data_IF_821683485307
#
_entry.id   IF_821683485307
#
_cell.length_a   1.000
_cell.length_b   1.000
_cell.length_c   1.000
_cell.angle_alpha   90.00
_cell.angle_beta   90.00
_cell.angle_gamma   90.00
#
_symmetry.space_group_name_H-M   'P 1'
#
loop_
_entity.id
_entity.type
_entity.pdbx_description
1 polymer ?
#
# COMPACT_ATOMS: atom_id res chain seq x y z
N UNK A 1 8.60 -74.42 -25.40
CA UNK A 1 9.86 -72.98 -25.40
C UNK A 1 9.15 -71.41 -26.14
N UNK A 2 8.13 -71.23 -26.47
CA UNK A 2 7.49 -70.65 -27.08
C UNK A 2 6.82 -69.31 -26.11
N UNK A 3 6.45 -69.96 -25.28
CA UNK A 3 6.00 -69.51 -23.96
C UNK A 3 6.83 -68.23 -22.92
N UNK A 4 7.83 -68.93 -22.90
CA UNK A 4 9.05 -67.98 -22.15
C UNK A 4 9.62 -66.72 -23.31
N UNK A 5 9.25 -66.99 -24.42
CA UNK A 5 9.57 -65.97 -25.74
C UNK A 5 8.80 -64.31 -25.74
N UNK A 6 7.10 -65.11 -25.40
CA UNK A 6 6.15 -64.25 -25.57
C UNK A 6 6.36 -63.42 -24.13
N UNK A 7 6.73 -64.18 -22.93
CA UNK A 7 6.62 -63.34 -22.16
C UNK A 7 7.54 -62.50 -21.77
N UNK A 8 9.25 -62.72 -22.28
CA UNK A 8 9.91 -61.87 -22.62
C UNK A 8 9.82 -60.26 -23.26
N UNK A 9 8.91 -60.96 -24.49
CA UNK A 9 8.58 -59.62 -25.12
C UNK A 9 7.44 -58.89 -24.45
N UNK A 10 6.76 -59.49 -23.73
CA UNK A 10 5.81 -58.75 -23.03
C UNK A 10 6.45 -57.75 -21.61
N UNK A 11 7.65 -58.65 -21.13
CA UNK A 11 8.49 -57.27 -20.44
C UNK A 11 8.95 -56.28 -20.66
N UNK A 12 10.11 -56.38 -22.07
CA UNK A 12 10.16 -55.45 -22.82
C UNK A 12 9.28 -54.40 -23.18
N UNK A 13 8.10 -54.73 -23.64
CA UNK A 13 7.25 -53.99 -23.82
C UNK A 13 6.50 -53.19 -22.45
N UNK A 14 6.74 -53.76 -21.58
CA UNK A 14 6.58 -52.85 -20.30
C UNK A 14 7.08 -52.10 -19.58
N UNK A 15 8.56 -52.60 -19.88
CA UNK A 15 10.00 -51.54 -19.40
C UNK A 15 9.69 -50.39 -20.33
N UNK A 16 9.94 -50.47 -21.86
CA UNK A 16 9.80 -49.83 -22.49
C UNK A 16 8.69 -48.58 -22.24
N UNK A 17 7.52 -48.94 -22.00
CA UNK A 17 6.37 -48.05 -21.78
C UNK A 17 7.08 -47.13 -20.73
N UNK A 18 7.34 -48.22 -19.59
CA UNK A 18 7.32 -47.68 -18.11
C UNK A 18 8.59 -45.91 -18.24
N UNK A 19 9.84 -46.51 -19.09
CA UNK A 19 11.09 -46.02 -19.43
C UNK A 19 9.85 -44.37 -20.08
N UNK A 20 9.23 -44.68 -21.25
CA UNK A 20 8.88 -43.22 -21.63
C UNK A 20 7.92 -42.76 -21.02
N UNK A 21 7.22 -42.97 -19.76
CA UNK A 21 6.56 -42.41 -18.93
C UNK A 21 6.80 -41.88 -17.84
N UNK A 22 8.07 -42.27 -17.20
CA UNK A 22 9.20 -41.61 -16.38
C UNK A 22 9.85 -40.72 -17.41
N UNK A 23 10.10 -40.40 -18.37
CA UNK A 23 10.46 -39.34 -19.42
C UNK A 23 9.85 -38.10 -19.60
N UNK A 24 8.20 -38.64 -19.61
CA UNK A 24 7.75 -37.50 -19.97
C UNK A 24 6.81 -37.08 -18.61
N UNK A 25 7.42 -37.62 -16.97
CA UNK A 25 6.99 -37.13 -15.85
C UNK A 25 8.24 -36.49 -15.07
N UNK A 26 9.26 -36.20 -15.97
CA UNK A 26 10.76 -36.10 -15.44
C UNK A 26 9.82 -34.32 -16.14
N UNK A 27 9.62 -33.50 -15.48
CA UNK A 27 9.81 -32.22 -15.78
C UNK A 27 10.87 -31.41 -16.08
N UNK A 28 11.52 -31.17 -17.26
CA UNK A 28 12.72 -30.34 -17.28
C UNK A 28 13.18 -29.55 -16.12
N UNK A 29 14.33 -29.52 -15.62
CA UNK A 29 14.89 -28.11 -14.75
C UNK A 29 15.04 -27.05 -15.29
N UNK A 30 14.92 -26.90 -16.63
CA UNK A 30 14.11 -25.31 -17.06
C UNK A 30 13.12 -25.07 -17.28
N UNK A 31 12.27 -26.26 -17.79
CA UNK A 31 10.71 -25.71 -17.35
C UNK A 31 9.81 -25.06 -15.87
N UNK A 32 10.41 -25.87 -14.96
CA UNK A 32 10.21 -26.00 -13.56
C UNK A 32 11.00 -24.42 -13.28
N UNK A 33 12.06 -23.65 -13.96
CA UNK A 33 12.33 -21.89 -13.35
C UNK A 33 11.96 -21.27 -14.15
N UNK A 34 11.48 -21.94 -15.30
CA UNK A 34 10.09 -20.86 -16.47
C UNK A 34 9.02 -20.39 -15.21
N UNK A 35 8.35 -21.61 -14.96
CA UNK A 35 7.15 -21.81 -14.62
C UNK A 35 7.37 -20.76 -12.46
N UNK A 36 8.46 -21.22 -12.09
CA UNK A 36 8.77 -20.19 -10.89
C UNK A 36 8.95 -18.60 -10.96
N UNK A 37 9.98 -18.50 -12.30
CA UNK A 37 10.27 -17.10 -12.63
C UNK A 37 8.69 -16.41 -13.12
N UNK A 38 7.94 -17.16 -13.69
CA UNK A 38 6.36 -16.59 -14.39
C UNK A 38 5.44 -16.51 -13.20
N UNK A 39 5.82 -17.44 -11.93
CA UNK A 39 4.75 -16.95 -10.74
C UNK A 39 5.61 -15.91 -10.35
N UNK A 40 6.69 -15.06 -10.19
CA UNK A 40 7.45 -14.28 -9.30
C UNK A 40 6.75 -13.09 -10.25
N UNK A 41 6.87 -12.98 -11.90
CA UNK A 41 6.57 -12.05 -12.01
C UNK A 41 5.19 -12.00 -12.43
N UNK A 42 3.94 -12.45 -12.10
CA UNK A 42 2.34 -12.50 -11.90
C UNK A 42 2.66 -11.91 -10.53
N UNK A 43 3.44 -12.19 -9.64
CA UNK A 43 3.31 -11.91 -7.67
C UNK A 43 3.78 -10.27 -8.16
N UNK A 44 4.96 -10.06 -8.59
CA UNK A 44 5.13 -8.73 -8.62
C UNK A 44 4.95 -7.41 -9.27
N UNK A 45 3.84 -7.88 -10.89
CA UNK A 45 2.76 -7.25 -10.96
C UNK A 45 1.89 -7.06 -10.55
N UNK A 46 0.71 -8.40 -9.85
CA UNK A 46 0.06 -7.87 -8.34
C UNK A 46 0.18 -6.86 -7.54
N UNK A 47 1.37 -6.90 -6.97
CA UNK A 47 1.85 -6.17 -6.18
C UNK A 47 1.91 -4.56 -6.56
N UNK A 48 2.41 -4.08 -7.77
CA UNK A 48 2.75 -3.30 -8.05
C UNK A 48 1.46 -2.41 -8.49
N UNK A 49 0.50 -3.16 -8.56
CA UNK A 49 -1.08 -2.53 -9.00
C UNK A 49 -1.96 -2.19 -7.88
N UNK A 50 -1.48 -3.45 -6.77
CA UNK A 50 -2.23 -2.96 -5.48
C UNK A 50 -1.52 -1.51 -4.64
N UNK A 51 -0.13 -1.40 -4.84
CA UNK A 51 0.44 -0.34 -4.11
C UNK A 51 0.41 1.02 -5.43
N UNK A 52 -0.49 1.26 -6.70
CA UNK A 52 -1.31 1.79 -7.24
C UNK A 52 -2.32 2.44 -7.05
N UNK A 53 -2.84 1.13 -6.35
CA UNK A 53 -4.45 1.50 -5.69
C UNK A 53 -4.29 1.84 -4.23
N UNK A 54 -3.16 1.60 -3.54
CA UNK A 54 -3.53 2.38 -2.27
C UNK A 54 -2.95 3.77 -2.18
N UNK A 55 -1.85 4.27 -3.77
CA UNK A 55 -1.89 5.37 -3.96
C UNK A 55 -2.87 6.35 -4.32
N UNK A 56 -3.34 5.64 -5.12
CA UNK A 56 -4.34 6.28 -5.52
C UNK A 56 -5.75 6.56 -4.19
N UNK A 57 -5.90 5.17 -3.36
CA UNK A 57 -7.01 6.07 -1.89
C UNK A 57 -6.58 6.40 -1.18
N UNK A 58 -4.91 7.22 -1.07
CA UNK A 58 -4.76 7.80 0.07
C UNK A 58 -4.66 9.09 -0.62
N UNK A 59 -4.51 9.48 -1.92
CA UNK A 59 -4.73 10.57 -2.46
C UNK A 59 -6.39 11.14 -2.55
N UNK A 60 -6.91 10.14 -3.07
CA UNK A 60 -8.49 10.08 -2.93
C UNK A 60 -9.02 10.99 -1.30
N UNK A 61 -8.45 9.95 -0.07
CA UNK A 61 -8.54 10.22 1.16
C UNK A 61 -8.02 12.00 1.63
N UNK A 62 -6.98 12.45 0.75
CA UNK A 62 -6.31 13.51 1.14
C UNK A 62 -7.16 14.66 0.45
N UNK A 63 -7.83 14.58 -0.76
CA UNK A 63 -8.52 15.70 -1.77
C UNK A 63 -9.69 16.32 -0.37
N UNK A 64 -10.00 15.62 0.21
CA UNK A 64 -11.18 16.81 1.02
C UNK A 64 -10.86 17.27 2.48
N UNK A 65 -9.60 16.85 2.28
CA UNK A 65 -8.40 17.56 3.85
C UNK A 65 -7.99 18.51 3.18
N UNK A 66 -7.51 18.51 2.15
CA UNK A 66 -6.28 19.68 1.44
C UNK A 66 -7.84 20.49 1.24
N UNK A 67 -9.04 20.54 0.70
CA UNK A 67 -9.40 21.75 -0.21
C UNK A 67 -10.20 22.27 1.65
N UNK A 68 -10.27 21.55 2.49
CA UNK A 68 -10.55 22.12 4.06
C UNK A 68 -9.31 23.35 4.62
N UNK A 69 -8.55 22.77 4.44
CA UNK A 69 -7.10 23.69 4.87
C UNK A 69 -7.03 24.81 4.13
N UNK A 70 -7.19 24.86 2.58
CA UNK A 70 -7.34 25.85 1.77
C UNK A 70 -8.67 26.94 1.85
N UNK A 71 -9.28 26.32 2.44
CA UNK A 71 -10.78 26.87 2.74
C UNK A 71 -10.64 27.71 4.22
N UNK A 72 -9.95 27.11 4.93
CA UNK A 72 -9.83 27.81 6.01
C UNK A 72 -8.59 28.40 6.22
N UNK A 73 -7.36 28.59 5.41
CA UNK A 73 -6.17 29.61 4.93
C UNK A 73 -6.81 30.81 4.27
N UNK A 74 -7.46 30.29 3.46
CA UNK A 74 -8.17 31.53 2.83
C UNK A 74 -8.89 32.79 3.31
N UNK A 75 -9.84 31.78 4.46
CA UNK A 75 -10.19 32.75 5.36
C UNK A 75 -10.06 33.64 6.01
N UNK A 76 -8.60 33.17 6.59
CA UNK A 76 -7.54 34.27 7.20
C UNK A 76 -7.02 35.61 6.83
N UNK A 77 -6.97 36.22 7.87
CA UNK A 77 -6.12 37.94 7.06
C UNK A 77 -5.37 37.25 6.75
N UNK A 78 -4.47 37.85 5.74
CA UNK A 78 -2.83 38.07 5.41
C UNK A 78 -1.81 37.60 5.74
N UNK A 79 -2.10 38.66 6.69
CA UNK A 79 -0.63 38.27 8.20
C UNK A 79 -0.76 37.22 8.79
N UNK A 80 -2.10 36.20 8.65
CA UNK A 80 -2.24 34.97 9.49
C UNK A 80 -2.28 34.06 8.57
N UNK A 81 -1.94 34.24 7.22
CA UNK A 81 -1.69 33.12 6.23
C UNK A 81 -0.54 31.88 6.51
N UNK A 82 -1.10 30.82 6.66
CA UNK A 82 0.21 29.75 6.03
C UNK A 82 0.55 29.56 5.10
N UNK A 83 1.94 29.04 4.82
CA UNK A 83 2.42 28.92 3.48
C UNK A 83 1.61 27.08 3.44
N UNK A 84 1.30 26.73 2.49
CA UNK A 84 0.55 25.38 2.13
C UNK A 84 2.05 24.88 1.17
N UNK A 85 2.35 23.98 1.53
CA UNK A 85 3.37 22.86 0.67
C UNK A 85 3.06 21.49 0.84
N UNK A 86 3.51 20.46 0.20
CA UNK A 86 2.96 18.86 -0.06
C UNK A 86 2.98 18.35 -1.25
N UNK A 87 2.83 17.48 -1.36
CA UNK A 87 2.89 16.47 -2.36
C UNK A 87 1.61 14.85 -2.46
N UNK A 88 0.68 15.28 -3.40
CA UNK A 88 -0.46 14.31 -3.49
C UNK A 88 -0.88 13.85 -1.95
N UNK A 89 -0.46 13.17 -1.52
CA UNK A 89 -0.67 12.64 0.24
C UNK A 89 -0.74 13.42 1.95
N UNK A 90 0.35 14.41 1.70
CA UNK A 90 0.62 14.86 2.51
C UNK A 90 0.18 16.55 2.27
N UNK A 91 -0.33 17.32 3.45
CA UNK A 91 -0.10 18.31 3.30
C UNK A 91 0.95 19.53 4.59
N UNK A 92 1.64 20.42 4.24
CA UNK A 92 2.51 20.61 5.47
C UNK A 92 1.55 22.75 5.47
N UNK A 93 1.24 22.72 6.07
CA UNK A 93 1.19 24.13 6.85
C UNK A 93 2.47 24.97 7.39
N UNK A 94 2.81 26.29 6.84
CA UNK A 94 4.29 26.89 7.43
C UNK A 94 3.90 28.18 8.27
N UNK A 95 4.04 28.57 9.12
CA UNK A 95 4.20 29.97 9.64
C UNK A 95 4.94 30.10 10.96
N UNK A 96 4.94 31.25 10.88
CA UNK A 96 6.04 32.13 11.98
C UNK A 96 6.77 30.89 13.12
N UNK A 97 7.59 29.86 12.19
CA UNK A 97 8.14 29.04 12.69
C UNK A 97 7.20 27.57 13.61
N UNK A 98 5.97 27.67 13.40
CA UNK A 98 5.41 26.99 13.12
C UNK A 98 4.57 25.87 12.05
N UNK A 99 5.06 24.61 12.05
CA UNK A 99 4.58 23.57 11.25
C UNK A 99 3.59 22.42 11.37
N UNK A 100 2.66 22.39 10.57
CA UNK A 100 1.67 21.60 10.88
C UNK A 100 1.71 20.27 9.38
N UNK A 101 1.90 19.25 9.69
CA UNK A 101 2.06 18.28 8.65
C UNK A 101 1.10 17.07 8.82
N UNK A 102 0.17 17.33 7.85
CA UNK A 102 -0.95 16.44 7.68
C UNK A 102 -1.11 15.24 6.85
N UNK A 103 -0.58 14.12 7.10
CA UNK A 103 -0.44 12.88 6.60
C UNK A 103 -1.12 11.76 6.28
N UNK A 104 -1.93 10.98 5.67
CA UNK A 104 -2.55 9.98 5.60
C UNK A 104 -1.70 9.01 5.61
N UNK A 105 -2.20 8.05 6.86
CA UNK A 105 -1.35 6.45 6.64
C UNK A 105 -2.61 5.23 6.70
N UNK A 106 -1.53 4.72 5.81
CA UNK A 106 -2.29 2.71 5.58
C UNK A 106 -1.54 2.23 6.36
N UNK A 107 -1.81 1.68 8.02
CA UNK A 107 -0.88 0.81 8.64
C UNK A 107 -0.92 -0.79 7.88
N UNK A 108 -0.05 -1.36 7.42
CA UNK A 108 0.67 -2.75 6.85
C UNK A 108 -0.68 -3.60 6.48
N UNK A 109 -0.46 -3.86 5.17
CA UNK A 109 -1.24 -5.32 4.97
C UNK A 109 -0.17 -6.02 3.89
N UNK A 110 -0.81 -7.41 4.06
CA UNK A 110 -0.27 -8.55 3.42
C UNK A 110 -0.60 -8.29 1.96
N UNK A 111 0.21 -7.67 1.01
CA UNK A 111 0.27 -7.23 -0.54
C UNK A 111 0.80 -8.69 -1.09
N UNK A 112 -0.19 -9.52 -0.45
CA UNK A 112 -0.03 -11.38 -1.21
C UNK A 112 -1.60 -11.70 -1.03
N UNK A 113 -2.40 -10.82 -0.50
CA UNK A 113 -4.05 -11.12 -0.20
C UNK A 113 -4.66 -10.66 -1.49
N UNK A 114 -5.99 -11.43 -1.63
CA UNK A 114 -7.20 -11.09 -2.36
C UNK A 114 -8.13 -9.57 -1.93
N UNK A 115 -8.19 -8.78 -3.24
CA UNK A 115 -8.96 -7.75 -3.73
C UNK A 115 -9.94 -7.57 -2.77
N UNK A 116 -10.01 -8.66 -2.38
CA UNK A 116 -12.07 -8.74 -1.07
C UNK A 116 -11.39 -8.28 0.40
N UNK A 117 -9.84 -9.26 0.61
CA UNK A 117 -9.72 -8.84 1.99
C UNK A 117 -8.71 -7.09 2.15
N UNK A 118 -8.65 -6.44 1.12
CA UNK A 118 -7.93 -5.17 0.67
C UNK A 118 -9.47 -3.95 0.98
N UNK A 119 -11.18 -4.47 1.24
CA UNK A 119 -11.71 -3.68 1.61
C UNK A 119 -11.97 -3.32 2.89
N UNK A 120 -12.13 -4.71 3.31
CA UNK A 120 -13.05 -4.86 4.78
C UNK A 120 -11.76 -4.83 6.18
N UNK A 121 -10.89 -4.92 5.84
CA UNK A 121 -9.52 -5.06 7.23
C UNK A 121 -9.20 -3.49 6.87
N UNK A 122 -8.60 -2.92 5.75
CA UNK A 122 -8.01 -1.52 5.43
C UNK A 122 -8.69 -0.55 6.94
N UNK A 123 -9.27 -0.32 6.55
CA UNK A 123 -10.52 0.59 7.27
C UNK A 123 -10.04 0.36 8.99
N UNK A 124 -9.70 -0.23 9.75
CA UNK A 124 -8.90 -0.54 10.58
C UNK A 124 -7.63 0.43 10.73
N UNK A 125 -6.94 0.17 9.51
CA UNK A 125 -5.42 0.81 9.75
C UNK A 125 -5.20 2.22 9.24
N UNK A 126 -6.87 2.60 8.40
CA UNK A 126 -6.80 4.20 7.50
C UNK A 126 -6.88 5.01 9.36
N UNK A 127 -5.52 6.17 8.95
CA UNK A 127 -5.32 7.19 9.83
C UNK A 127 -5.12 8.67 9.18
N UNK A 128 -5.33 9.43 9.65
CA UNK A 128 -4.77 10.77 9.41
C UNK A 128 -3.65 11.16 10.55
N UNK A 129 -2.38 11.95 10.31
CA UNK A 129 -1.27 11.94 11.84
C UNK A 129 -1.32 13.09 11.21
N UNK A 130 -1.75 14.25 12.48
CA UNK A 130 -1.74 15.27 12.15
C UNK A 130 -0.36 15.40 13.46
N UNK A 131 1.10 16.28 12.84
CA UNK A 131 2.03 16.43 13.48
C UNK A 131 2.17 18.14 13.26
N UNK A 132 2.16 18.43 14.54
CA UNK A 132 2.60 20.13 14.96
C UNK A 132 3.98 20.04 15.62
N UNK A 133 4.85 21.26 14.83
CA UNK A 133 5.91 21.24 15.30
C UNK A 133 6.36 22.60 15.94
N UNK A 134 6.54 23.04 16.64
CA UNK A 134 7.16 24.50 17.48
C UNK A 134 8.66 24.60 17.38
N UNK A 135 9.20 24.61 16.09
CA UNK A 135 10.95 25.13 16.45
C UNK A 135 11.03 25.78 17.43
N UNK A 136 10.32 27.38 17.66
CA UNK A 136 10.48 28.19 18.93
C UNK A 136 10.88 27.70 20.19
N UNK A 137 9.86 27.00 20.32
CA UNK A 137 9.16 26.49 21.90
C UNK A 137 10.03 25.01 22.13
N UNK A 138 10.45 24.40 20.87
CA UNK A 138 11.40 23.09 20.91
C UNK A 138 10.11 22.23 21.16
N UNK A 139 8.61 22.56 20.82
CA UNK A 139 7.76 21.59 21.04
C UNK A 139 7.46 20.86 19.80
N UNK A 140 6.79 19.69 20.17
CA UNK A 140 6.32 18.71 19.22
C UNK A 140 5.36 17.56 19.90
N UNK A 141 4.24 17.42 18.83
CA UNK A 141 2.88 16.56 19.17
C UNK A 141 2.33 15.95 18.33
N UNK A 142 1.72 15.12 18.28
CA UNK A 142 0.63 14.17 17.11
C UNK A 142 -0.73 13.70 18.03
N UNK A 143 -1.13 13.93 16.62
CA UNK A 143 -2.84 13.35 17.00
C UNK A 143 -2.97 12.47 16.02
N UNK A 144 -4.07 11.79 15.93
CA UNK A 144 -4.01 10.36 15.09
C UNK A 144 -5.94 10.68 14.89
N UNK A 145 -6.34 10.71 13.55
CA UNK A 145 -8.03 10.70 13.18
C UNK A 145 -8.11 9.87 12.42
N UNK A 146 -9.50 9.07 12.68
CA UNK A 146 -10.05 8.18 12.15
C UNK A 146 -10.40 8.65 10.37
N UNK A 147 -11.34 9.54 10.80
CA UNK A 147 -11.87 10.08 9.57
C UNK A 147 -11.32 11.77 9.49
N UNK A 148 -11.48 11.98 7.78
CA UNK A 148 -11.35 13.22 7.27
C UNK A 148 -12.04 14.34 8.20
N UNK A 149 -13.23 14.56 8.61
CA UNK A 149 -13.74 15.36 9.38
C UNK A 149 -13.07 15.39 10.59
N UNK A 150 -12.38 14.60 11.33
CA UNK A 150 -12.05 14.60 12.06
C UNK A 150 -10.56 15.22 12.11
N UNK A 151 -10.08 14.84 11.35
CA UNK A 151 -8.71 15.55 10.81
C UNK A 151 -9.04 16.96 10.55
N UNK A 152 -9.53 17.50 9.78
CA UNK A 152 -10.17 18.98 9.66
C UNK A 152 -10.32 19.70 10.82
N UNK A 153 -11.26 19.01 11.57
CA UNK A 153 -11.28 19.63 12.99
C UNK A 153 -10.28 19.32 14.07
N UNK A 154 -9.00 18.90 13.85
CA UNK A 154 -8.16 18.48 14.57
C UNK A 154 -7.01 19.77 14.49
N UNK A 155 -7.06 20.03 12.65
CA UNK A 155 -5.87 20.96 12.19
C UNK A 155 -6.75 22.17 12.22
N UNK A 156 -8.19 22.69 12.47
CA UNK A 156 -9.08 23.61 12.47
C UNK A 156 -8.62 24.27 14.04
N UNK A 157 -8.86 23.49 14.80
CA UNK A 157 -8.63 23.61 16.36
C UNK A 157 -6.94 23.69 16.76
N UNK A 158 -5.46 23.47 15.80
CA UNK A 158 -4.63 23.46 16.21
C UNK A 158 -4.46 25.17 15.53
N UNK A 159 -4.85 25.16 14.16
CA UNK A 159 -4.93 26.80 13.82
C UNK A 159 -5.74 27.89 14.72
N UNK A 160 -6.70 27.24 15.34
CA UNK A 160 -6.98 28.30 16.23
C UNK A 160 -6.26 28.82 17.39
N UNK A 161 -5.80 27.80 18.30
CA UNK A 161 -5.10 28.02 19.09
C UNK A 161 -3.30 28.57 18.72
N UNK A 162 -2.87 28.53 17.33
CA UNK A 162 -1.89 29.21 16.91
C UNK A 162 -2.37 30.97 17.08
N UNK A 163 -3.53 31.23 16.46
CA UNK A 163 -3.55 32.27 16.25
C UNK A 163 -4.24 33.29 17.71
N UNK A 164 -4.71 32.89 18.71
CA UNK A 164 -4.89 33.31 19.99
C UNK A 164 -3.44 33.86 20.46
N UNK A 165 -2.12 33.11 20.37
CA UNK A 165 -1.18 33.40 20.67
C UNK A 165 -0.55 34.93 20.06
#
# INVERSE_FOLDING_TARGET
MYFNLIIGAIVLGALYFLGKEIARRLRSPRAILQEELEERRKRNERVQENLQRLRQRAISKMVPVRQAINDMNASLMESQRFTLEGVEDTVVLRQNGVTITVTYQLASFSVDGTPRELRDDVAQYERYVIEVQHVAEDRFHTREAVTSEEAIRLVAREIAVLLQR
#
